data_IF_778158090753
#
_entry.id   IF_778158090753
#
_cell.length_a   1.000
_cell.length_b   1.000
_cell.length_c   1.000
_cell.angle_alpha   90.00
_cell.angle_beta   90.00
_cell.angle_gamma   90.00
#
_symmetry.space_group_name_H-M   'P 1'
#
loop_
_entity.id
_entity.type
_entity.pdbx_description
1 polymer ?
#
# COMPACT_ATOMS: atom_id res chain seq x y z
N UNK A 1 -3.49 13.25 34.23
CA UNK A 1 -2.37 13.83 33.17
C UNK A 1 -2.00 15.57 33.23
N UNK A 2 -0.70 15.59 33.64
CA UNK A 2 -0.52 17.06 33.98
C UNK A 2 -0.68 18.06 32.51
N UNK A 3 -1.50 19.25 32.67
CA UNK A 3 -1.67 20.52 32.12
C UNK A 3 -0.35 20.47 30.66
N UNK A 4 0.72 20.07 31.18
CA UNK A 4 1.91 20.61 30.52
C UNK A 4 2.50 19.12 30.26
N UNK A 5 1.52 18.90 29.87
CA UNK A 5 1.73 17.74 28.87
C UNK A 5 2.70 17.92 27.37
N UNK A 6 3.63 17.61 27.03
CA UNK A 6 3.90 17.67 25.90
C UNK A 6 4.52 16.53 24.57
N UNK A 7 4.18 16.53 23.37
CA UNK A 7 4.43 15.39 22.51
C UNK A 7 5.74 15.54 21.93
N UNK A 8 6.55 14.23 22.01
CA UNK A 8 7.71 14.55 21.26
C UNK A 8 7.80 13.46 20.38
N UNK A 9 8.11 14.07 18.94
CA UNK A 9 8.25 12.74 17.81
C UNK A 9 9.74 11.81 18.19
N UNK A 10 9.85 10.69 18.37
CA UNK A 10 10.08 9.74 17.71
C UNK A 10 11.21 9.79 17.25
N UNK A 11 11.18 10.31 15.92
CA UNK A 11 12.09 10.33 14.99
C UNK A 11 12.90 10.98 14.99
N UNK A 12 12.34 12.71 15.39
CA UNK A 12 13.60 13.45 15.64
C UNK A 12 13.56 14.52 16.96
N UNK A 13 12.95 13.73 17.53
CA UNK A 13 13.06 14.35 19.13
C UNK A 13 12.03 15.92 19.22
N UNK A 14 11.68 16.70 17.57
CA UNK A 14 11.07 17.42 17.88
C UNK A 14 9.95 17.66 18.69
N UNK A 15 9.34 18.81 19.68
CA UNK A 15 8.28 18.78 20.09
C UNK A 15 7.14 19.57 20.12
N UNK A 16 5.78 18.87 20.64
CA UNK A 16 4.78 19.59 20.27
C UNK A 16 3.65 19.56 21.02
N UNK A 17 2.92 20.89 21.22
CA UNK A 17 2.15 20.98 22.67
C UNK A 17 0.69 20.39 22.36
N UNK A 18 0.13 19.48 20.80
CA UNK A 18 -0.49 19.09 19.94
C UNK A 18 -0.36 18.12 20.02
N UNK A 19 -1.26 17.06 20.32
CA UNK A 19 -1.07 15.55 19.85
C UNK A 19 -0.89 15.20 18.57
N UNK A 20 -2.09 15.66 17.74
CA UNK A 20 -2.47 15.98 16.14
C UNK A 20 -1.30 16.29 15.56
N UNK A 21 -0.32 17.32 15.84
CA UNK A 21 0.89 17.75 14.97
C UNK A 21 1.74 16.82 15.12
N UNK A 22 1.82 16.89 16.30
CA UNK A 22 3.08 15.10 16.55
C UNK A 22 2.93 14.10 15.79
N UNK A 23 1.66 13.51 15.72
CA UNK A 23 1.11 12.27 15.01
C UNK A 23 1.29 12.42 13.38
N UNK A 24 1.18 13.93 13.11
CA UNK A 24 0.91 14.01 11.64
C UNK A 24 2.61 14.26 11.16
N UNK A 25 3.33 14.96 11.84
CA UNK A 25 4.79 14.76 11.93
C UNK A 25 5.22 13.32 11.94
N UNK A 26 5.02 12.21 12.82
CA UNK A 26 5.56 11.37 12.79
C UNK A 26 5.14 10.33 11.42
N UNK A 27 3.93 10.57 11.06
CA UNK A 27 3.91 9.77 9.97
C UNK A 27 4.69 10.91 8.75
N UNK A 28 5.07 11.97 8.42
CA UNK A 28 5.57 12.54 7.60
C UNK A 28 6.89 11.67 7.78
N UNK A 29 7.36 11.30 8.98
CA UNK A 29 8.80 10.45 8.91
C UNK A 29 8.47 8.99 8.67
N UNK A 30 7.50 8.22 8.72
CA UNK A 30 7.12 6.89 8.37
C UNK A 30 7.22 7.01 7.17
N UNK A 31 6.67 8.16 6.14
CA UNK A 31 6.16 8.18 4.81
C UNK A 31 7.50 8.64 4.39
N UNK A 32 8.66 9.59 4.73
CA UNK A 32 10.13 9.82 3.88
C UNK A 32 10.47 8.49 3.82
N UNK A 33 10.36 7.15 5.17
CA UNK A 33 11.02 6.44 4.23
C UNK A 33 10.52 4.93 3.70
N UNK A 34 9.26 5.27 3.43
CA UNK A 34 8.90 5.02 2.28
C UNK A 34 9.30 5.13 0.80
N UNK A 35 9.78 6.47 0.64
CA UNK A 35 10.58 7.02 -0.60
C UNK A 35 10.94 6.29 -1.74
N UNK A 36 10.43 5.79 -2.44
CA UNK A 36 11.03 5.43 -3.37
C UNK A 36 10.94 4.10 -3.13
N UNK A 37 10.37 3.26 -2.58
CA UNK A 37 10.18 1.85 -1.98
C UNK A 37 8.82 1.22 -2.15
N UNK A 38 7.94 2.87 -2.02
CA UNK A 38 6.72 2.17 -2.12
C UNK A 38 5.70 3.17 -3.24
N UNK A 39 4.68 2.88 -3.92
CA UNK A 39 3.97 4.29 -4.95
C UNK A 39 2.36 3.85 -4.61
N UNK A 40 1.50 4.83 -4.20
CA UNK A 40 -0.10 4.70 -4.20
C UNK A 40 -0.15 5.42 -5.45
N UNK A 41 -1.08 4.74 -6.22
CA UNK A 41 -1.60 4.71 -7.45
C UNK A 41 -2.95 4.67 -7.45
N UNK A 42 -4.07 5.45 -8.33
CA UNK A 42 -5.47 5.17 -8.35
C UNK A 42 -5.76 4.77 -9.84
N UNK A 43 -6.41 4.36 -10.09
CA UNK A 43 -7.44 3.82 -12.15
C UNK A 43 -7.93 4.98 -12.13
N UNK A 44 -8.13 5.79 -13.05
CA UNK A 44 -8.75 7.07 -14.01
C UNK A 44 -8.82 6.41 -15.07
N UNK A 45 -10.00 5.58 -15.77
CA UNK A 45 -10.30 5.62 -17.49
C UNK A 45 -8.96 4.73 -17.60
N UNK A 46 -8.63 3.99 -17.09
CA UNK A 46 -7.66 2.63 -17.43
C UNK A 46 -6.34 3.81 -17.59
N UNK A 47 -5.67 4.54 -17.05
CA UNK A 47 -4.50 4.70 -16.77
C UNK A 47 -3.95 4.90 -14.84
N UNK A 48 -3.27 4.67 -14.56
CA UNK A 48 -2.86 4.88 -12.82
C UNK A 48 -1.89 6.16 -12.67
N UNK A 49 -2.47 7.05 -11.93
CA UNK A 49 -2.26 8.66 -11.14
C UNK A 49 -1.10 7.69 -10.15
N UNK A 50 0.29 8.44 -9.88
CA UNK A 50 0.62 8.53 -8.48
C UNK A 50 0.22 9.26 -7.88
N UNK A 51 -0.38 8.69 -6.71
CA UNK A 51 -0.92 9.70 -5.24
C UNK A 51 0.33 9.91 -4.45
N UNK A 52 0.35 11.14 -3.53
CA UNK A 52 1.06 11.21 -2.49
C UNK A 52 1.24 10.28 -1.78
N UNK A 53 2.60 10.07 -0.59
CA UNK A 53 2.26 9.00 0.16
C UNK A 53 2.04 9.61 1.19
N UNK A 54 0.55 9.61 1.57
CA UNK A 54 0.03 10.21 2.77
C UNK A 54 -1.13 9.65 3.48
N UNK A 55 -1.22 9.35 4.41
CA UNK A 55 -2.87 9.63 5.00
C UNK A 55 -3.51 9.01 3.87
N UNK A 56 -4.35 10.64 3.79
CA UNK A 56 -5.50 10.57 2.91
C UNK A 56 -5.80 9.66 2.07
N UNK A 57 -4.22 9.08 0.81
CA UNK A 57 -4.39 9.07 -0.48
C UNK A 57 -4.88 7.32 -0.23
N UNK A 58 -5.06 6.62 0.72
CA UNK A 58 -5.03 5.49 1.27
C UNK A 58 -6.98 5.72 0.62
N UNK A 59 -7.67 6.23 0.84
CA UNK A 59 -8.89 6.91 0.67
C UNK A 59 -9.23 6.51 -1.15
N UNK A 60 -8.58 6.49 -1.80
CA UNK A 60 -8.29 6.67 -2.94
C UNK A 60 -7.26 5.96 -3.60
N UNK A 61 -6.35 4.77 -2.82
CA UNK A 61 -5.75 3.82 -3.60
C UNK A 61 -6.04 2.82 -3.78
N UNK A 62 -6.04 2.67 -5.21
CA UNK A 62 -6.44 1.53 -5.99
C UNK A 62 -5.46 0.33 -6.50
N UNK A 63 -4.14 1.07 -6.36
CA UNK A 63 -3.26 0.37 -6.35
C UNK A 63 -1.73 0.39 -6.06
N UNK A 64 -0.86 -0.42 -5.34
CA UNK A 64 0.38 -0.27 -4.32
C UNK A 64 1.78 -0.82 -5.14
N UNK A 65 2.82 -0.58 -5.52
CA UNK A 65 3.93 -0.86 -5.39
C UNK A 65 4.41 -1.06 -4.36
N UNK A 66 5.57 -2.30 -3.71
CA UNK A 66 6.09 -1.64 -2.52
C UNK A 66 7.48 -3.09 -2.91
N UNK A 67 8.40 -2.60 -2.57
CA UNK A 67 9.80 -3.42 -2.76
C UNK A 67 10.17 -4.72 -2.20
N UNK A 68 8.72 -4.84 -1.55
CA UNK A 68 8.69 -5.99 -0.42
C UNK A 68 9.32 -6.59 0.76
N UNK A 69 9.87 -5.20 0.98
CA UNK A 69 10.72 -5.59 2.60
C UNK A 69 9.95 -5.13 3.52
N UNK A 70 9.23 -6.06 5.08
CA UNK A 70 8.92 -5.96 6.03
C UNK A 70 8.54 -4.65 6.35
N UNK A 71 9.64 -4.04 6.78
CA UNK A 71 9.38 -2.37 6.88
C UNK A 71 8.58 -1.46 6.42
N UNK A 72 8.53 -1.43 5.13
CA UNK A 72 7.92 -0.89 4.07
C UNK A 72 6.37 -1.39 4.30
N UNK A 73 6.39 -2.87 4.35
CA UNK A 73 4.82 -3.40 4.66
C UNK A 73 3.91 -3.44 5.90
N UNK A 74 5.32 -3.15 6.96
CA UNK A 74 4.71 -2.91 8.72
C UNK A 74 3.93 -1.10 8.86
N UNK A 75 4.59 -0.24 7.93
CA UNK A 75 4.07 0.68 7.59
C UNK A 75 2.95 1.03 6.67
N UNK A 76 2.85 0.34 5.39
CA UNK A 76 1.53 0.56 4.77
C UNK A 76 0.21 -0.54 5.69
N UNK A 77 0.21 -1.21 6.13
CA UNK A 77 -0.23 -2.21 7.14
C UNK A 77 -0.41 -1.16 8.23
N UNK A 78 -0.12 -0.28 9.28
CA UNK A 78 -0.27 0.27 9.88
C UNK A 78 -1.22 1.51 9.65
N UNK A 79 -0.94 2.31 8.21
CA UNK A 79 -1.29 3.30 7.41
C UNK A 79 -2.67 3.22 6.95
N UNK A 80 -3.61 1.59 6.72
CA UNK A 80 -4.41 1.08 6.26
C UNK A 80 -4.90 0.52 7.61
N UNK A 81 -4.83 0.12 8.71
CA UNK A 81 -5.64 0.04 9.74
C UNK A 81 -5.85 1.28 10.30
N UNK A 82 -4.89 2.27 10.19
CA UNK A 82 -5.39 3.62 11.39
C UNK A 82 -6.59 4.13 10.22
N UNK A 83 -6.56 4.21 9.37
CA UNK A 83 -7.71 4.99 8.31
C UNK A 83 -8.77 3.72 8.13
N UNK A 84 -8.92 2.27 8.66
CA UNK A 84 -9.85 1.78 8.90
C UNK A 84 -10.29 0.96 7.38
N UNK A 85 -8.99 1.06 6.27
CA UNK A 85 -9.05 -0.40 5.41
C UNK A 85 -8.40 -1.45 5.28
N UNK A 86 -8.61 -2.39 4.56
CA UNK A 86 -8.09 -3.69 4.09
C UNK A 86 -6.51 -3.25 3.46
N UNK A 87 -6.05 -4.01 3.85
CA UNK A 87 -4.57 -4.00 3.22
C UNK A 87 -4.18 -4.92 2.20
N UNK A 88 -3.42 -5.00 1.41
CA UNK A 88 -3.24 -6.48 0.80
C UNK A 88 -3.01 -7.47 2.35
N UNK A 89 -3.19 -8.70 1.74
CA UNK A 89 -3.05 -9.30 2.88
C UNK A 89 -1.03 -9.91 2.59
N UNK A 90 -1.07 -11.43 4.00
CA UNK A 90 0.30 -11.68 4.23
C UNK A 90 0.47 -12.54 2.59
N UNK A 91 -0.16 -13.24 2.38
CA UNK A 91 0.14 -14.04 1.47
C UNK A 91 -0.29 -13.74 -0.19
N UNK A 92 -0.79 -12.50 0.06
CA UNK A 92 -0.04 -11.51 -0.97
C UNK A 92 1.11 -10.94 -1.28
N UNK A 93 1.46 -10.30 -0.21
CA UNK A 93 1.91 -9.61 -0.13
C UNK A 93 3.87 -10.20 -0.45
N UNK A 94 3.95 -11.53 -0.48
CA UNK A 94 5.09 -12.17 -0.36
C UNK A 94 5.58 -13.01 -1.81
N UNK A 95 4.27 -12.53 -2.57
CA UNK A 95 4.04 -13.03 -4.26
C UNK A 95 5.06 -12.35 -5.36
N UNK A 96 4.80 -10.78 -4.73
CA UNK A 96 5.41 -9.76 -5.51
C UNK A 96 5.51 -8.52 -5.27
N UNK A 97 5.44 -7.37 -6.12
CA UNK A 97 5.32 -5.77 -5.41
C UNK A 97 4.52 -5.55 -6.09
N UNK A 98 3.26 -5.43 -6.99
CA UNK A 98 2.40 -4.88 -7.50
C UNK A 98 1.40 -5.31 -7.23
N UNK A 99 0.25 -4.54 -6.61
CA UNK A 99 -1.00 -5.46 -5.87
C UNK A 99 -2.50 -4.06 -5.90
N UNK A 100 -3.56 -4.56 -6.86
CA UNK A 100 -4.48 -4.22 -7.48
C UNK A 100 -5.38 -4.36 -6.16
N UNK A 101 -6.12 -3.06 -6.04
CA UNK A 101 -7.99 -3.59 -5.08
C UNK A 101 -8.94 -4.07 -6.41
N UNK A 102 -9.56 -4.97 -6.09
CA UNK A 102 -10.62 -5.54 -7.63
C UNK A 102 -12.08 -5.44 -6.31
N UNK A 103 -12.83 -4.12 -6.88
CA UNK A 103 -13.99 -3.84 -6.64
C UNK A 103 -15.06 -5.08 -6.52
N UNK A 104 -15.21 -6.05 -7.46
CA UNK A 104 -16.16 -7.15 -7.65
C UNK A 104 -15.91 -7.88 -6.38
N UNK A 105 -14.78 -8.53 -5.91
CA UNK A 105 -14.39 -9.18 -5.00
C UNK A 105 -13.84 -8.54 -3.68
N UNK A 106 -14.05 -7.24 -3.55
CA UNK A 106 -13.84 -6.15 -2.09
C UNK A 106 -12.43 -7.23 -1.56
N UNK A 107 -11.30 -6.96 -2.09
CA UNK A 107 -10.11 -7.22 -1.98
C UNK A 107 -8.47 -7.11 -2.77
N UNK A 108 -7.18 -7.41 -2.33
CA UNK A 108 -6.85 -7.11 -3.28
C UNK A 108 -6.08 -8.08 -3.60
N UNK A 109 -5.49 -8.72 -5.09
CA UNK A 109 -4.71 -9.25 -5.62
C UNK A 109 -3.51 -9.08 -5.93
N UNK A 110 -2.58 -9.94 -6.13
CA UNK A 110 -0.89 -9.63 -6.66
C UNK A 110 -1.04 -9.90 -8.41
N UNK A 111 -0.49 -8.85 -8.61
CA UNK A 111 -0.54 -8.47 -10.18
C UNK A 111 0.29 -9.45 -10.65
N UNK A 112 1.67 -9.72 -10.35
CA UNK A 112 2.65 -10.66 -11.17
C UNK A 112 2.00 -11.73 -11.37
N UNK A 113 1.32 -12.21 -10.07
CA UNK A 113 0.99 -13.84 -9.84
C UNK A 113 -0.22 -13.97 -10.47
N UNK A 114 -1.28 -13.00 -10.94
CA UNK A 114 -2.16 -13.33 -11.41
C UNK A 114 -2.14 -13.14 -12.93
N UNK A 115 -0.78 -12.38 -13.67
CA UNK A 115 -0.34 -12.51 -14.50
C UNK A 115 0.34 -13.74 -15.28
N UNK A 116 1.00 -13.86 -13.94
CA UNK A 116 1.71 -15.56 -14.37
C UNK A 116 0.51 -16.73 -14.86
N UNK A 117 -0.92 -16.43 -13.66
CA UNK A 117 -1.88 -17.55 -14.01
C UNK A 117 -2.53 -17.74 -15.64
N UNK A 118 -2.46 -15.92 -15.81
CA UNK A 118 -2.78 -15.88 -16.90
C UNK A 118 -2.21 -16.34 -18.08
N UNK A 119 -0.66 -16.51 -17.89
CA UNK A 119 -0.06 -16.62 -19.18
C UNK A 119 -0.30 -18.46 -19.37
N UNK A 120 -0.18 -18.87 -18.26
CA UNK A 120 -0.56 -20.30 -17.77
C UNK A 120 -1.34 -20.77 -18.73
N UNK A 121 -2.87 -20.30 -18.37
CA UNK A 121 -3.79 -20.66 -18.65
C UNK A 121 -4.28 -20.23 -20.16
N UNK A 122 -3.67 -19.51 -20.79
CA UNK A 122 -3.45 -18.42 -22.34
C UNK A 122 -2.97 -20.04 -23.07
N UNK A 123 -1.65 -19.93 -22.66
CA UNK A 123 -0.77 -21.30 -23.16
C UNK A 123 -1.70 -22.75 -23.23
N UNK A 124 -2.29 -23.02 -21.93
CA UNK A 124 -3.49 -24.36 -22.19
C UNK A 124 -4.26 -24.07 -23.10
N UNK A 125 -4.94 -23.03 -23.30
CA UNK A 125 -6.21 -22.45 -24.41
C UNK A 125 -5.34 -22.63 -25.59
N UNK A 126 -4.26 -21.79 -26.08
CA UNK A 126 -3.53 -22.23 -27.22
C UNK A 126 -3.17 -23.27 -27.70
N UNK A 127 -2.50 -24.01 -26.71
CA UNK A 127 -2.76 -25.48 -26.74
C UNK A 127 -4.21 -26.19 -27.30
N UNK A 128 -5.21 -26.00 -26.53
CA UNK A 128 -6.12 -27.04 -26.47
C UNK A 128 -6.69 -26.45 -27.85
N UNK A 129 -6.96 -25.27 -28.82
CA UNK A 129 -7.00 -25.28 -30.07
C UNK A 129 -6.26 -25.70 -30.91
N UNK A 130 -4.81 -25.89 -30.54
CA UNK A 130 -3.91 -26.24 -31.71
C UNK A 130 -4.06 -27.47 -32.13
N UNK A 131 -4.74 -29.10 -30.79
CA UNK A 131 -4.51 -29.78 -31.18
C UNK A 131 -5.65 -30.08 -31.24
N UNK A 132 -7.06 -29.34 -31.96
CA UNK A 132 -8.08 -29.84 -33.10
C UNK A 132 -7.50 -30.08 -34.34
#
# INVERSE_FOLDING_TARGET
MTENTTYICDYCGKVFDDEDNCFRHEWEHKFELLKNRVKFMREKDGVFIELPLALNSINECTAIYCDGTGEAWNIIKEAFDWRGYSCPTKNIRTDGHIFIYDYDVDDWFCLEKKLDYFTKLNAEINKAIEGK
#
